data_IF_705490716436
#
_entry.id   IF_705490716436
#
_cell.length_a   1.000
_cell.length_b   1.000
_cell.length_c   1.000
_cell.angle_alpha   90.00
_cell.angle_beta   90.00
_cell.angle_gamma   90.00
#
_symmetry.space_group_name_H-M   'P 1'
#
loop_
_entity.id
_entity.type
_entity.pdbx_description
1 polymer ?
#
# COMPACT_ATOMS: atom_id res chain seq x y z
N UNK A 1 -21.68 42.25 63.68
CA UNK A 1 -20.68 43.45 62.48
C UNK A 1 -21.05 42.15 61.33
N UNK A 2 -20.65 43.56 60.09
CA UNK A 2 -20.63 43.23 59.27
C UNK A 2 -20.30 42.51 57.84
N UNK A 3 -20.72 41.63 56.64
CA UNK A 3 -20.16 41.46 55.39
C UNK A 3 -18.87 40.28 55.14
N UNK A 4 -18.75 39.85 53.88
CA UNK A 4 -19.64 40.06 52.69
C UNK A 4 -20.44 38.76 51.97
N UNK A 5 -20.68 39.10 50.94
CA UNK A 5 -21.19 38.38 49.75
C UNK A 5 -20.12 37.40 48.62
N UNK A 6 -20.26 36.19 48.34
CA UNK A 6 -18.82 35.60 47.40
C UNK A 6 -20.05 35.44 45.95
N UNK A 7 -20.47 36.61 45.41
CA UNK A 7 -20.37 36.68 43.95
C UNK A 7 -19.04 35.82 43.15
N UNK A 8 -19.31 34.80 42.56
CA UNK A 8 -18.49 34.66 41.78
C UNK A 8 -18.66 33.22 41.26
N UNK A 9 -19.80 32.76 40.42
CA UNK A 9 -20.08 31.92 39.21
C UNK A 9 -21.20 32.21 38.17
N UNK A 10 -20.06 33.17 37.43
CA UNK A 10 -20.58 33.39 36.22
C UNK A 10 -19.79 33.36 35.04
N UNK A 11 -18.15 33.13 35.18
CA UNK A 11 -16.85 32.91 34.35
C UNK A 11 -16.70 31.73 33.26
N UNK A 12 -17.08 30.73 33.94
CA UNK A 12 -16.74 28.81 33.19
C UNK A 12 -17.45 28.86 31.88
N UNK A 13 -18.50 29.55 31.53
CA UNK A 13 -19.45 28.74 31.00
C UNK A 13 -19.26 29.65 29.11
N UNK A 14 -18.57 30.39 29.19
CA UNK A 14 -18.35 31.26 27.94
C UNK A 14 -17.40 30.69 26.94
N UNK A 15 -16.45 29.86 27.46
CA UNK A 15 -15.24 29.53 26.20
C UNK A 15 -15.34 28.18 25.47
N UNK A 16 -16.26 27.56 26.29
CA UNK A 16 -16.48 26.23 25.44
C UNK A 16 -16.99 26.52 23.51
N UNK A 17 -17.90 27.14 23.66
CA UNK A 17 -18.86 27.55 21.89
C UNK A 17 -17.83 27.84 20.89
N UNK A 18 -16.46 28.59 21.40
CA UNK A 18 -15.85 29.25 20.19
C UNK A 18 -14.95 27.76 19.36
N UNK A 19 -14.77 26.60 19.97
CA UNK A 19 -13.86 25.46 19.31
C UNK A 19 -14.70 25.00 18.26
N UNK A 20 -16.30 24.92 18.00
CA UNK A 20 -17.16 24.44 16.90
C UNK A 20 -16.69 25.30 15.45
N UNK A 21 -16.21 26.08 15.46
CA UNK A 21 -16.14 26.89 14.03
C UNK A 21 -15.25 26.91 12.94
N UNK A 22 -14.24 25.76 12.89
CA UNK A 22 -13.07 25.28 12.07
C UNK A 22 -13.15 23.71 11.50
N UNK A 23 -14.06 23.59 11.32
CA UNK A 23 -13.94 21.81 11.20
C UNK A 23 -15.46 21.78 10.01
N UNK A 24 -15.17 21.93 8.82
CA UNK A 24 -15.48 21.24 7.32
C UNK A 24 -15.17 21.57 6.46
N UNK A 25 -14.21 21.19 6.11
CA UNK A 25 -13.66 21.31 4.30
C UNK A 25 -13.18 19.91 4.22
N UNK A 26 -14.01 18.81 4.13
CA UNK A 26 -13.37 17.82 3.41
C UNK A 26 -12.81 17.74 2.54
N UNK A 27 -11.68 17.96 1.24
CA UNK A 27 -11.30 17.54 0.11
C UNK A 27 -11.23 16.37 -0.39
N UNK A 28 -12.11 16.17 -1.31
CA UNK A 28 -12.77 15.12 -1.93
C UNK A 28 -11.40 14.15 -2.87
N UNK A 29 -10.57 14.08 -2.15
CA UNK A 29 -9.50 13.27 -2.98
C UNK A 29 -9.89 12.22 -3.67
N UNK A 30 -10.40 12.62 -5.04
CA UNK A 30 -10.50 11.61 -5.81
C UNK A 30 -9.57 10.69 -6.36
N UNK A 31 -9.28 9.43 -6.49
CA UNK A 31 -8.36 8.37 -6.55
C UNK A 31 -8.39 8.84 -8.18
N UNK A 32 -6.74 9.05 -8.54
CA UNK A 32 -6.51 9.01 -10.08
C UNK A 32 -6.28 7.89 -10.45
N UNK A 33 -7.32 7.37 -11.26
CA UNK A 33 -7.18 6.13 -11.69
C UNK A 33 -5.96 6.21 -12.86
N UNK A 34 -4.89 5.15 -12.41
CA UNK A 34 -3.42 5.05 -13.21
C UNK A 34 -4.19 4.76 -14.47
N UNK A 35 -3.56 5.60 -16.02
CA UNK A 35 -3.74 5.32 -16.90
C UNK A 35 -4.05 3.73 -17.40
N UNK A 36 -4.68 3.25 -18.46
CA UNK A 36 -5.07 1.57 -18.54
C UNK A 36 -4.13 1.70 -19.63
N UNK A 37 -3.10 1.81 -19.63
CA UNK A 37 -1.35 1.47 -20.65
C UNK A 37 -0.66 0.68 -19.63
N UNK A 38 -1.16 -0.97 -20.03
CA UNK A 38 0.34 -1.65 -19.36
C UNK A 38 1.50 -0.89 -19.37
N UNK A 39 2.17 -1.35 -18.05
CA UNK A 39 3.68 -0.85 -18.02
C UNK A 39 4.39 -1.11 -19.13
N UNK A 40 5.45 -0.83 -19.15
CA UNK A 40 6.31 -0.94 -20.39
C UNK A 40 7.98 -0.78 -19.37
N UNK A 41 8.59 -2.33 -19.49
CA UNK A 41 9.92 -2.45 -18.83
C UNK A 41 11.18 -1.80 -20.01
N UNK A 42 12.07 -1.42 -19.52
CA UNK A 42 12.98 -1.09 -20.31
C UNK A 42 14.11 -2.07 -20.09
N UNK A 43 14.74 -3.15 -20.79
CA UNK A 43 15.34 -4.62 -21.30
C UNK A 43 16.69 -3.92 -20.42
N UNK A 44 17.31 -2.69 -20.94
CA UNK A 44 18.72 -2.47 -20.69
C UNK A 44 19.08 -2.55 -19.09
N UNK A 45 18.00 -2.45 -18.46
CA UNK A 45 18.13 -2.46 -16.69
C UNK A 45 18.66 -3.87 -16.36
N UNK A 46 18.05 -4.76 -17.44
CA UNK A 46 18.19 -6.13 -16.51
C UNK A 46 19.54 -7.06 -16.97
N UNK A 47 20.24 -7.38 -16.02
CA UNK A 47 21.37 -7.68 -16.32
C UNK A 47 21.42 -9.07 -16.73
N UNK A 48 21.50 -9.56 -17.43
CA UNK A 48 21.44 -10.69 -18.12
C UNK A 48 23.29 -11.75 -18.04
N UNK A 49 22.94 -12.93 -17.34
CA UNK A 49 23.92 -13.72 -17.79
C UNK A 49 24.84 -14.34 -19.34
N UNK A 50 26.41 -14.27 -19.37
CA UNK A 50 26.54 -14.92 -20.57
C UNK A 50 26.24 -15.99 -21.02
N UNK A 51 25.94 -17.21 -20.78
CA UNK A 51 25.08 -17.96 -21.00
C UNK A 51 23.50 -18.43 -21.28
N UNK A 52 23.19 -16.51 -20.72
CA UNK A 52 21.52 -16.13 -21.04
C UNK A 52 21.45 -16.24 -22.65
N UNK A 53 20.26 -16.18 -23.66
CA UNK A 53 19.99 -15.73 -24.71
C UNK A 53 19.68 -14.38 -24.44
N UNK A 54 20.26 -13.70 -25.72
CA UNK A 54 20.37 -12.28 -26.44
C UNK A 54 18.88 -11.30 -25.38
N UNK A 55 18.08 -12.11 -26.04
CA UNK A 55 16.49 -11.98 -25.77
C UNK A 55 15.57 -12.13 -24.60
N UNK A 56 16.28 -12.83 -23.33
CA UNK A 56 15.85 -13.78 -22.46
C UNK A 56 15.49 -12.23 -21.43
N UNK A 57 15.95 -11.36 -20.96
CA UNK A 57 15.32 -10.32 -20.35
C UNK A 57 13.98 -10.07 -20.73
N UNK A 58 14.35 -9.00 -22.33
CA UNK A 58 12.87 -8.76 -22.66
C UNK A 58 11.90 -9.57 -22.81
N UNK A 59 12.06 -10.88 -23.17
CA UNK A 59 10.99 -11.69 -22.94
C UNK A 59 10.24 -11.88 -21.20
N UNK A 60 11.37 -11.90 -20.30
CA UNK A 60 10.95 -11.98 -19.17
C UNK A 60 9.90 -10.71 -18.66
N UNK A 61 10.59 -9.51 -19.28
CA UNK A 61 10.00 -8.18 -18.72
C UNK A 61 8.86 -7.68 -19.24
N UNK A 62 8.43 -8.50 -20.81
CA UNK A 62 7.49 -8.53 -21.27
C UNK A 62 6.45 -8.82 -20.86
N UNK A 63 6.77 -10.72 -20.39
CA UNK A 63 5.84 -11.25 -19.62
C UNK A 63 5.28 -10.65 -18.17
N UNK A 64 6.52 -9.94 -17.66
CA UNK A 64 5.72 -9.38 -16.63
C UNK A 64 5.14 -8.13 -16.61
N UNK A 65 5.22 -7.49 -18.01
CA UNK A 65 4.17 -6.34 -18.34
C UNK A 65 2.85 -7.11 -18.62
N UNK A 66 2.79 -8.01 -19.27
CA UNK A 66 1.54 -8.58 -19.70
C UNK A 66 0.52 -9.45 -18.19
N UNK A 67 1.19 -9.57 -17.04
CA UNK A 67 0.63 -9.94 -15.98
C UNK A 67 0.57 -11.19 -16.19
N UNK A 68 1.83 -12.18 -16.85
CA UNK A 68 1.52 -13.37 -17.02
C UNK A 68 1.96 -14.14 -15.76
N UNK A 69 0.75 -15.20 -15.64
CA UNK A 69 1.51 -16.24 -14.45
C UNK A 69 3.08 -16.79 -14.60
N UNK A 70 3.39 -16.72 -13.14
CA UNK A 70 4.70 -17.34 -12.71
C UNK A 70 5.04 -18.27 -13.78
N UNK A 71 5.86 -18.49 -14.41
CA UNK A 71 6.48 -19.21 -15.22
C UNK A 71 6.56 -20.63 -13.89
N UNK A 72 6.81 -22.34 -15.15
CA UNK A 72 7.36 -23.28 -14.26
C UNK A 72 9.06 -23.10 -13.57
N UNK A 73 9.02 -23.45 -12.42
CA UNK A 73 10.36 -23.39 -11.66
C UNK A 73 10.27 -23.73 -10.28
N UNK A 74 11.30 -23.42 -9.82
CA UNK A 74 11.45 -23.60 -8.26
C UNK A 74 11.79 -21.88 -7.59
N UNK A 75 10.29 -22.21 -6.59
CA UNK A 75 10.37 -20.95 -6.21
C UNK A 75 9.92 -21.04 -4.50
N UNK A 76 10.66 -20.26 -3.71
CA UNK A 76 10.79 -20.31 -2.14
C UNK A 76 9.15 -19.79 -1.77
N UNK A 77 8.36 -20.55 -1.30
CA UNK A 77 7.56 -20.37 -0.65
C UNK A 77 6.56 -20.58 0.25
N UNK A 78 5.63 -20.04 1.46
CA UNK A 78 5.26 -20.09 2.65
C UNK A 78 3.83 -21.07 2.49
N UNK A 79 4.03 -21.60 2.92
CA UNK A 79 2.57 -22.94 3.25
C UNK A 79 2.26 -23.33 4.15
N UNK A 80 0.54 -22.45 3.57
CA UNK A 80 -0.22 -22.51 4.47
C UNK A 80 -1.63 -23.19 4.46
N UNK A 81 -1.78 -23.99 5.36
CA UNK A 81 -2.59 -25.10 5.65
C UNK A 81 -3.66 -24.39 6.55
N UNK A 82 -5.62 -24.56 6.37
CA UNK A 82 -6.65 -24.54 6.85
C UNK A 82 -6.18 -22.93 7.62
N UNK A 83 -4.88 -21.88 7.25
CA UNK A 83 -4.65 -20.85 6.95
C UNK A 83 -3.55 -20.69 8.46
N UNK A 84 -3.26 -21.70 8.99
CA UNK A 84 -2.39 -22.21 9.70
C UNK A 84 -0.54 -22.41 8.82
N UNK A 85 -0.09 -21.50 9.47
CA UNK A 85 1.87 -21.47 8.61
C UNK A 85 1.99 -23.04 9.37
N UNK A 86 2.41 -23.58 7.83
CA UNK A 86 2.91 -25.09 8.05
C UNK A 86 4.46 -24.66 8.07
N UNK A 87 5.16 -24.44 6.88
CA UNK A 87 6.06 -24.07 6.81
C UNK A 87 7.00 -22.98 5.74
N UNK A 88 8.12 -22.59 5.58
CA UNK A 88 8.95 -22.08 4.19
C UNK A 88 9.31 -23.12 3.61
N UNK A 89 9.23 -23.46 2.23
CA UNK A 89 9.90 -24.00 1.40
C UNK A 89 9.93 -24.22 0.10
N UNK A 90 10.92 -24.86 -0.62
CA UNK A 90 11.28 -24.78 -2.30
C UNK A 90 9.92 -25.23 -2.87
N UNK A 91 9.07 -24.94 -3.88
CA UNK A 91 8.64 -25.85 -4.42
C UNK A 91 9.00 -25.61 -5.96
N UNK A 92 8.53 -26.72 -6.35
CA UNK A 92 8.84 -26.85 -7.88
C UNK A 92 7.58 -26.86 -8.36
N UNK A 93 7.03 -25.66 -8.98
CA UNK A 93 5.84 -25.45 -9.71
C UNK A 93 5.81 -25.58 -11.15
N UNK A 94 5.04 -26.84 -11.72
CA UNK A 94 4.92 -27.42 -12.89
C UNK A 94 3.10 -26.47 -13.59
N UNK A 95 3.48 -26.73 -14.81
CA UNK A 95 2.14 -26.01 -15.53
C UNK A 95 0.84 -27.30 -15.76
#
# INVERSE_FOLDING_TARGET
>A
MLLPPTRRLLLSRLRITTLVALGSGSLLIAPQRPASASPQFDASFMRQAPDQPADAGALALQALAAETPLAPGRYRLEVWVNLVFLAEQDVHLQK
#
